data_IF_596340785217
#
_entry.id   IF_596340785217
#
_cell.length_a   1.000
_cell.length_b   1.000
_cell.length_c   1.000
_cell.angle_alpha   90.00
_cell.angle_beta   90.00
_cell.angle_gamma   90.00
#
_symmetry.space_group_name_H-M   'P 1'
#
loop_
_entity.id
_entity.type
_entity.pdbx_description
1 polymer ?
#
# COMPACT_ATOMS: atom_id res chain seq x y z
N UNK A 1 24.39 -6.76 7.36
CA UNK A 1 23.65 -7.14 6.58
C UNK A 1 22.15 -6.65 7.83
N UNK A 2 21.97 -6.10 7.67
CA UNK A 2 20.73 -5.55 8.84
C UNK A 2 19.63 -5.72 7.84
N UNK A 3 18.46 -6.43 8.47
CA UNK A 3 17.47 -6.74 7.69
C UNK A 3 16.94 -5.49 7.72
N UNK A 4 15.97 -4.96 6.25
CA UNK A 4 15.56 -3.75 6.58
C UNK A 4 14.34 -3.85 6.95
N UNK A 5 13.83 -3.48 8.36
CA UNK A 5 12.91 -4.06 8.62
C UNK A 5 12.14 -2.80 7.93
N UNK A 6 10.32 -3.78 7.18
CA UNK A 6 9.84 -3.05 6.96
C UNK A 6 9.02 -1.75 7.27
N UNK A 7 9.13 -1.73 7.85
CA UNK A 7 8.94 -0.74 9.56
C UNK A 7 9.40 0.73 9.34
N UNK A 8 11.00 0.46 9.15
CA UNK A 8 11.97 1.51 9.06
C UNK A 8 11.66 2.21 8.02
N UNK A 9 10.89 1.53 6.76
CA UNK A 9 10.52 2.45 5.39
C UNK A 9 9.40 3.15 5.56
N UNK A 10 8.41 2.87 6.47
CA UNK A 10 7.14 3.84 6.74
C UNK A 10 7.50 4.77 7.12
N UNK A 11 8.58 5.16 8.05
CA UNK A 11 9.02 6.41 8.74
C UNK A 11 10.02 7.20 8.07
N UNK A 12 9.76 6.62 6.28
CA UNK A 12 10.53 7.72 5.72
C UNK A 12 9.54 8.23 5.00
N UNK A 13 8.10 8.22 4.78
CA UNK A 13 6.82 8.86 4.40
C UNK A 13 6.86 7.94 3.13
N UNK A 14 6.94 6.33 2.99
CA UNK A 14 6.55 5.28 2.33
C UNK A 14 5.16 4.84 3.11
N UNK A 15 4.26 3.89 2.29
CA UNK A 15 2.92 3.28 2.78
C UNK A 15 2.96 2.23 1.92
N UNK A 16 2.38 0.63 2.96
CA UNK A 16 1.74 -0.18 2.50
C UNK A 16 1.29 -0.31 1.56
N UNK A 17 1.01 -0.54 0.69
CA UNK A 17 -0.95 -0.71 -0.14
C UNK A 17 -1.58 -2.21 0.00
N UNK A 18 -2.57 -2.61 0.44
CA UNK A 18 -3.26 -3.66 0.40
C UNK A 18 -4.41 -3.38 -0.11
N UNK A 19 -4.86 -4.74 -0.93
CA UNK A 19 -6.36 -4.88 -1.85
C UNK A 19 -7.43 -5.26 -0.20
N UNK A 20 -8.77 -5.12 -0.66
CA UNK A 20 -9.85 -5.78 0.19
C UNK A 20 -9.68 -6.84 0.98
N UNK A 21 -9.09 -7.50 0.61
CA UNK A 21 -8.73 -9.15 1.13
C UNK A 21 -7.00 -9.19 1.98
N UNK A 22 -6.49 -8.24 2.25
CA UNK A 22 -5.42 -7.49 2.74
C UNK A 22 -3.94 -8.13 1.95
N UNK A 23 -3.76 -8.48 0.77
CA UNK A 23 -2.62 -9.01 0.36
C UNK A 23 -2.16 -7.68 -0.06
N UNK A 24 -0.58 -7.66 -0.41
CA UNK A 24 0.27 -6.76 -0.14
C UNK A 24 0.03 -6.17 -2.26
N UNK A 25 -0.13 -4.90 -2.29
CA UNK A 25 -0.18 -5.06 -3.92
C UNK A 25 1.48 -4.52 -4.13
N UNK A 26 2.30 -4.92 -5.35
CA UNK A 26 3.61 -4.88 -5.08
C UNK A 26 3.11 -4.19 -6.95
N UNK A 27 2.92 -4.35 -7.78
CA UNK A 27 2.70 -3.71 -9.04
C UNK A 27 1.02 -3.10 -9.81
N UNK A 28 0.92 -1.93 -9.76
CA UNK A 28 -0.22 -1.26 -10.19
C UNK A 28 -1.06 -1.67 -10.60
N UNK A 29 -1.23 -3.23 -11.75
CA UNK A 29 -1.88 -3.77 -12.31
C UNK A 29 -2.22 -4.95 -11.78
N UNK A 30 -1.81 -4.80 -10.01
CA UNK A 30 -2.38 -5.94 -9.28
C UNK A 30 -3.86 -5.62 -8.82
N UNK A 31 -4.20 -3.74 -8.96
CA UNK A 31 -5.14 -3.25 -8.56
C UNK A 31 -6.35 -3.31 -9.41
N UNK A 32 -7.66 -3.12 -9.22
CA UNK A 32 -8.55 -2.64 -10.11
C UNK A 32 -9.13 -1.10 -10.07
N UNK A 33 -9.52 -0.42 -11.16
CA UNK A 33 -10.42 0.98 -10.77
C UNK A 33 -11.57 0.53 -10.11
N UNK A 34 -11.70 1.26 -9.24
CA UNK A 34 -12.79 1.26 -8.48
C UNK A 34 -12.67 0.14 -7.50
N UNK A 35 -11.87 -0.66 -7.21
CA UNK A 35 -11.08 -1.32 -6.06
C UNK A 35 -11.20 -0.16 -4.69
N UNK A 36 -11.32 -0.79 -3.51
CA UNK A 36 -11.29 -0.53 -2.47
C UNK A 36 -10.04 -1.11 -1.70
N UNK A 37 -9.01 -0.33 -1.34
CA UNK A 37 -7.42 -0.53 -1.55
C UNK A 37 -7.31 -0.17 0.70
N UNK A 38 -6.60 -0.48 1.23
CA UNK A 38 -5.63 -0.10 2.35
C UNK A 38 -4.80 0.27 2.68
N UNK A 39 -4.36 1.73 3.14
CA UNK A 39 -3.09 1.84 2.90
C UNK A 39 -2.39 2.46 4.46
N UNK A 40 -1.59 1.67 4.68
CA UNK A 40 -0.55 1.66 5.80
C UNK A 40 0.00 2.64 5.91
N UNK A 41 0.46 3.75 7.48
CA UNK A 41 1.29 4.77 6.91
C UNK A 41 2.03 4.17 7.99
N UNK A 42 2.89 5.05 8.65
CA UNK A 42 4.11 4.84 10.00
C UNK A 42 2.91 4.94 11.12
N UNK A 43 2.00 5.89 10.93
CA UNK A 43 1.17 5.85 11.80
C UNK A 43 -0.46 6.05 11.37
N UNK A 44 -1.22 4.62 11.94
CA UNK A 44 -2.54 5.11 11.39
C UNK A 44 -2.58 4.16 9.89
N UNK A 45 -4.09 4.59 9.63
CA UNK A 45 -4.23 3.85 7.99
C UNK A 45 -5.44 4.42 7.25
N UNK A 46 -5.36 4.48 5.68
CA UNK A 46 -6.54 4.99 5.26
C UNK A 46 -6.99 3.53 4.84
N UNK A 47 -8.67 4.06 4.06
CA UNK A 47 -9.36 3.18 3.13
C UNK A 47 -9.65 4.35 1.95
N UNK A 48 -8.88 3.46 0.72
CA UNK A 48 -9.33 4.60 -0.54
C UNK A 48 -9.51 3.33 -1.40
N UNK A 49 -10.19 4.45 -2.70
CA UNK A 49 -10.47 3.75 -4.07
C UNK A 49 -9.75 3.87 -5.13
N UNK A 50 -9.52 2.91 -5.35
CA UNK A 50 -8.41 3.65 -6.77
C UNK A 50 -9.40 4.18 -7.85
N UNK A 51 -9.03 5.05 -8.02
CA UNK A 51 -9.36 6.14 -9.47
C UNK A 51 -9.03 5.83 -10.63
N UNK A 52 -7.69 5.98 -10.94
CA UNK A 52 -7.28 5.62 -12.15
C UNK A 52 -5.94 4.63 -11.76
N UNK A 53 -5.30 3.77 -12.79
CA UNK A 53 -4.01 3.13 -12.64
C UNK A 53 -3.28 3.66 -14.29
N UNK A 54 -2.39 4.25 -13.51
CA UNK A 54 -1.13 4.71 -14.53
C UNK A 54 0.18 4.04 -14.47
N UNK A 55 0.75 3.26 -15.53
CA UNK A 55 1.92 1.99 -15.55
C UNK A 55 2.90 2.89 -16.54
#
# INVERSE_FOLDING_TARGET
>A
LEALSPLKVLGRGYALVTDGRGHVLKNAHDAQKGEAIRVKLAEGSLIAQVTEIEA
#
